data_IF_177756545743
#
_entry.id   IF_177756545743
#
_cell.length_a   1.000
_cell.length_b   1.000
_cell.length_c   1.000
_cell.angle_alpha   90.00
_cell.angle_beta   90.00
_cell.angle_gamma   90.00
#
_symmetry.space_group_name_H-M   'P 1'
#
loop_
_entity.id
_entity.type
_entity.pdbx_description
1 polymer ?
#
# COMPACT_ATOMS: atom_id res chain seq x y z
N UNK A 1 9.98 11.72 9.68
CA UNK A 1 10.94 10.39 10.62
C UNK A 1 10.01 9.13 10.20
N UNK A 2 10.73 8.36 9.89
CA UNK A 2 10.46 6.92 9.01
C UNK A 2 10.23 6.07 10.06
N UNK A 3 9.12 5.67 10.21
CA UNK A 3 8.67 4.60 11.78
C UNK A 3 8.89 2.92 10.94
N UNK A 4 8.84 2.98 9.64
CA UNK A 4 9.16 1.68 9.10
C UNK A 4 9.14 1.74 8.01
N UNK A 5 10.05 0.25 8.12
CA UNK A 5 10.20 -0.04 6.57
C UNK A 5 9.70 -1.22 6.07
N UNK A 6 8.56 -1.05 5.03
CA UNK A 6 8.28 -2.45 4.31
C UNK A 6 9.15 -2.84 3.43
N UNK A 7 9.47 -4.10 3.00
CA UNK A 7 10.17 -5.13 2.18
C UNK A 7 9.35 -5.28 1.11
N UNK A 8 9.49 -5.14 -0.25
CA UNK A 8 8.79 -5.37 -1.21
C UNK A 8 7.27 -5.19 -1.12
N UNK A 9 6.52 -5.25 -2.06
CA UNK A 9 5.16 -4.99 -2.56
C UNK A 9 4.32 -6.26 -3.60
N UNK A 10 3.29 -6.87 -2.66
CA UNK A 10 2.16 -7.87 -3.43
C UNK A 10 3.21 -8.86 -4.23
N UNK A 11 4.57 -9.47 -3.39
CA UNK A 11 4.83 -10.55 -4.00
C UNK A 11 4.43 -11.70 -4.06
N UNK A 12 3.16 -12.20 -3.60
CA UNK A 12 2.05 -13.11 -4.03
C UNK A 12 1.64 -12.81 -5.28
N UNK A 13 1.48 -11.63 -6.10
CA UNK A 13 0.67 -11.05 -6.94
C UNK A 13 1.90 -11.45 -8.33
N UNK A 14 1.37 -12.25 -9.39
CA UNK A 14 2.56 -12.46 -10.11
C UNK A 14 2.48 -11.27 -11.13
N UNK A 15 2.31 -10.15 -11.42
CA UNK A 15 2.63 -8.75 -11.66
C UNK A 15 3.63 -8.62 -10.96
N UNK A 16 4.46 -8.45 -9.63
CA UNK A 16 5.03 -8.21 -9.04
C UNK A 16 6.09 -9.16 -8.56
N UNK A 17 6.13 -10.30 -8.97
CA UNK A 17 7.23 -11.53 -8.25
C UNK A 17 7.10 -12.52 -9.42
N UNK A 18 8.07 -12.73 -9.93
CA UNK A 18 7.80 -13.81 -10.94
C UNK A 18 7.82 -15.27 -10.69
N UNK A 19 6.46 -15.83 -10.79
CA UNK A 19 6.29 -17.54 -9.81
C UNK A 19 7.05 -18.84 -11.07
N UNK A 20 7.84 -18.44 -12.20
CA UNK A 20 8.42 -19.60 -13.26
C UNK A 20 9.67 -18.80 -12.28
N UNK A 21 9.92 -18.08 -11.96
CA UNK A 21 11.45 -18.00 -11.64
C UNK A 21 11.69 -18.50 -10.16
N UNK A 22 10.68 -18.17 -8.99
CA UNK A 22 10.74 -18.41 -7.77
C UNK A 22 9.49 -19.30 -7.79
N UNK A 23 9.21 -20.21 -7.95
CA UNK A 23 8.01 -20.96 -7.34
C UNK A 23 7.22 -20.83 -6.58
N UNK A 24 8.05 -20.95 -5.38
CA UNK A 24 7.94 -21.50 -3.86
C UNK A 24 8.35 -20.19 -2.83
N UNK A 25 8.69 -19.11 -3.40
CA UNK A 25 8.85 -17.64 -3.00
C UNK A 25 10.11 -17.73 -2.07
N UNK A 26 10.90 -19.16 -2.05
CA UNK A 26 12.34 -19.06 -1.78
C UNK A 26 13.03 -17.98 -1.72
N UNK A 27 13.15 -17.76 -2.74
CA UNK A 27 14.14 -16.45 -3.56
C UNK A 27 13.52 -14.51 -2.63
N UNK A 28 12.82 -14.70 -2.51
CA UNK A 28 11.74 -13.96 -2.07
C UNK A 28 12.23 -14.12 -0.21
N UNK A 29 11.95 -14.68 0.06
CA UNK A 29 12.28 -15.56 1.71
C UNK A 29 13.58 -14.91 1.62
N UNK A 30 14.83 -14.95 0.98
CA UNK A 30 15.91 -14.75 1.41
C UNK A 30 16.54 -13.53 1.25
N UNK A 31 15.54 -13.02 0.00
CA UNK A 31 15.79 -11.13 -0.02
C UNK A 31 14.68 -10.04 1.21
N UNK A 32 14.19 -10.94 1.89
CA UNK A 32 13.53 -10.60 2.83
C UNK A 32 13.81 -10.72 4.07
N UNK A 33 14.35 -11.88 4.00
CA UNK A 33 15.87 -12.14 5.45
C UNK A 33 17.41 -11.35 5.83
N UNK A 34 17.71 -10.87 4.12
CA UNK A 34 18.86 -10.20 3.93
C UNK A 34 18.13 -8.63 4.41
N UNK A 35 17.38 -8.15 3.61
CA UNK A 35 16.47 -6.50 4.03
C UNK A 35 16.08 -6.59 5.06
N UNK A 36 15.79 -7.29 5.90
CA UNK A 36 15.44 -6.75 7.44
C UNK A 36 16.91 -7.14 8.26
N UNK A 37 17.48 -8.39 8.08
CA UNK A 37 18.78 -7.81 8.78
C UNK A 37 19.76 -6.68 8.55
N UNK A 38 19.73 -6.49 7.07
CA UNK A 38 20.33 -5.10 6.70
C UNK A 38 19.61 -3.38 7.62
N UNK A 39 18.30 -3.38 7.35
CA UNK A 39 17.61 -3.09 8.09
C UNK A 39 17.78 -2.82 9.86
N UNK A 40 18.00 -4.10 10.43
CA UNK A 40 18.54 -3.90 11.72
C UNK A 40 19.58 -3.31 12.23
N UNK A 41 20.74 -3.55 10.86
CA UNK A 41 22.09 -3.22 11.75
C UNK A 41 22.30 -1.85 11.06
N UNK A 42 21.74 -1.06 10.36
CA UNK A 42 21.78 0.09 10.26
C UNK A 42 21.01 0.72 11.32
N UNK A 43 19.34 0.83 12.06
CA UNK A 43 18.39 0.67 12.32
C UNK A 43 17.59 -0.12 13.29
N UNK A 44 17.87 -0.69 14.22
CA UNK A 44 17.03 -1.29 14.90
C UNK A 44 15.45 -1.06 15.34
N UNK A 45 15.44 0.08 15.47
CA UNK A 45 14.61 0.77 16.05
C UNK A 45 13.32 1.29 14.76
N UNK A 46 13.88 1.08 13.85
CA UNK A 46 13.00 0.71 12.45
C UNK A 46 12.15 -0.60 12.34
N UNK A 47 10.50 -0.77 12.46
CA UNK A 47 9.88 -1.59 12.17
C UNK A 47 9.85 -1.90 11.16
N UNK A 48 9.76 -3.28 10.68
CA UNK A 48 10.48 -4.33 9.68
C UNK A 48 9.24 -4.47 9.30
N UNK A 49 8.20 -4.56 8.10
CA UNK A 49 7.37 -4.85 7.52
C UNK A 49 7.41 -6.02 6.39
N UNK A 50 6.83 -6.80 6.62
CA UNK A 50 6.66 -7.65 5.21
C UNK A 50 5.82 -6.97 3.64
N UNK A 51 6.38 -7.52 2.64
CA UNK A 51 5.50 -6.17 1.83
C UNK A 51 4.17 -7.26 1.85
N UNK A 52 3.42 -6.27 1.34
CA UNK A 52 1.86 -6.13 1.64
C UNK A 52 1.67 -7.50 0.68
N UNK A 53 0.62 -8.64 0.67
CA UNK A 53 0.14 -9.42 0.12
C UNK A 53 -1.15 -8.97 -0.48
N UNK A 54 -1.48 -9.53 -1.56
CA UNK A 54 -2.35 -9.48 -2.33
C UNK A 54 -2.57 -10.74 -3.77
N UNK A 55 -3.13 -11.41 -3.43
CA UNK A 55 -4.50 -11.82 -2.81
C UNK A 55 -4.13 -12.15 -0.85
N UNK A 56 -4.88 -11.60 0.15
CA UNK A 56 -4.46 -12.02 1.60
C UNK A 56 -5.01 -13.91 1.66
N UNK A 57 -4.22 -13.80 1.70
CA UNK A 57 -3.59 -15.67 1.50
C UNK A 57 -2.68 -16.15 3.07
N UNK A 58 -3.83 -17.00 4.09
CA UNK A 58 -3.01 -17.43 5.21
C UNK A 58 -1.51 -18.87 4.77
N UNK A 59 -2.12 -19.44 4.03
CA UNK A 59 -1.39 -20.33 3.02
C UNK A 59 0.19 -19.79 2.81
N UNK A 60 0.47 -18.40 1.66
CA UNK A 60 1.61 -18.07 1.79
C UNK A 60 2.05 -17.40 2.92
N UNK A 61 1.52 -16.91 3.81
CA UNK A 61 2.52 -16.60 5.31
C UNK A 61 2.71 -18.02 5.92
N UNK A 62 2.05 -19.29 6.13
CA UNK A 62 3.02 -20.10 6.31
C UNK A 62 4.03 -20.78 5.60
N UNK A 63 3.87 -20.60 4.12
CA UNK A 63 5.09 -20.87 3.08
C UNK A 63 6.19 -19.92 3.14
N UNK A 64 6.24 -19.20 3.77
CA UNK A 64 7.06 -17.68 4.10
C UNK A 64 7.86 -18.16 5.53
N UNK A 65 6.93 -18.61 6.21
CA UNK A 65 7.77 -19.17 7.60
C UNK A 65 8.26 -20.07 7.68
N UNK A 66 7.49 -21.52 6.64
CA UNK A 66 8.78 -22.78 6.52
C UNK A 66 10.13 -22.07 5.79
N UNK A 67 10.22 -20.94 5.42
CA UNK A 67 11.28 -20.72 4.70
C UNK A 67 12.73 -19.47 5.60
N UNK A 68 12.03 -19.26 6.52
CA UNK A 68 12.37 -18.43 7.83
C UNK A 68 12.62 -17.37 7.92
N UNK A 69 11.61 -16.05 7.01
CA UNK A 69 11.55 -14.83 6.78
C UNK A 69 11.02 -14.22 7.90
N UNK A 70 10.21 -15.42 8.14
CA UNK A 70 9.51 -14.53 9.31
C UNK A 70 10.25 -13.69 10.29
N UNK A 71 11.20 -14.52 10.78
CA UNK A 71 12.02 -13.58 11.51
C UNK A 71 12.71 -12.45 11.36
N UNK A 72 12.71 -12.21 10.50
CA UNK A 72 13.54 -10.81 9.82
C UNK A 72 12.58 -9.61 9.74
N UNK A 73 11.32 -9.78 10.37
CA UNK A 73 10.08 -8.98 9.89
C UNK A 73 9.39 -8.62 11.32
N UNK A 74 9.11 -7.80 11.79
CA UNK A 74 8.14 -7.42 13.21
C UNK A 74 6.62 -7.51 12.68
N UNK A 75 6.27 -7.22 11.58
CA UNK A 75 4.71 -6.96 10.97
C UNK A 75 4.41 -7.71 9.82
N UNK A 76 3.25 -8.06 9.64
CA UNK A 76 2.70 -8.90 8.23
C UNK A 76 1.83 -7.40 7.82
N UNK A 77 1.63 -7.43 6.06
CA UNK A 77 0.78 -6.26 5.71
C UNK A 77 0.24 -7.15 4.95
N UNK A 78 -0.93 -6.69 4.71
CA UNK A 78 -1.98 -7.08 3.72
C UNK A 78 -2.20 -6.06 2.76
N UNK A 79 -3.16 -6.58 1.43
CA UNK A 79 -3.85 -5.30 0.81
C UNK A 79 -5.40 -5.41 0.44
N UNK A 80 -6.59 -4.86 0.10
CA UNK A 80 -7.79 -5.24 0.00
C UNK A 80 -8.40 -4.29 -0.71
N UNK A 81 -8.96 -4.59 -2.09
CA UNK A 81 -9.82 -3.83 -2.67
C UNK A 81 -11.38 -4.63 -3.49
N UNK A 82 -12.02 -4.85 -2.17
CA UNK A 82 -13.29 -5.69 -2.59
C UNK A 82 -14.40 -5.51 -3.49
N UNK A 83 -14.20 -4.06 -3.76
CA UNK A 83 -15.00 -3.51 -4.12
C UNK A 83 -14.66 -3.20 -6.01
N UNK A 84 -13.17 -3.40 -6.44
CA UNK A 84 -12.44 -3.18 -7.46
C UNK A 84 -12.02 -4.51 -8.28
N UNK A 85 -10.79 -5.23 -7.14
CA UNK A 85 -10.31 -6.63 -7.81
C UNK A 85 -10.31 -8.16 -6.99
N UNK A 86 -10.66 -8.06 -5.71
CA UNK A 86 -10.73 -8.74 -4.86
C UNK A 86 -12.40 -9.24 -5.08
N UNK A 87 -12.37 -10.51 -5.10
CA UNK A 87 -13.73 -11.39 -5.20
C UNK A 87 -13.95 -11.83 -3.59
N UNK A 88 -14.25 -10.52 -2.93
CA UNK A 88 -15.17 -11.23 -1.59
C UNK A 88 -15.74 -9.62 -1.00
N UNK A 89 -16.54 -9.72 -0.01
CA UNK A 89 -17.03 -8.56 0.32
C UNK A 89 -16.36 -7.61 1.06
N UNK A 90 -16.78 -6.32 1.09
CA UNK A 90 -16.36 -5.28 1.70
C UNK A 90 -16.57 -5.82 3.53
N UNK A 91 -17.51 -6.43 3.57
CA UNK A 91 -18.00 -7.03 4.97
C UNK A 91 -17.00 -7.78 5.45
N UNK A 92 -16.01 -8.60 4.58
CA UNK A 92 -14.99 -9.81 5.40
C UNK A 92 -14.45 -9.26 5.40
N UNK A 93 -13.79 -8.16 5.73
CA UNK A 93 -12.92 -7.19 6.05
C UNK A 93 -12.14 -8.19 7.66
N UNK A 94 -13.59 -8.05 8.43
CA UNK A 94 -12.42 -8.25 9.68
C UNK A 94 -12.34 -10.05 9.79
N UNK A 95 -12.88 -10.64 8.78
CA UNK A 95 -12.69 -12.09 8.87
C UNK A 95 -10.58 -12.12 7.97
N UNK A 96 -10.76 -11.43 6.92
CA UNK A 96 -9.81 -11.63 6.64
C UNK A 96 -8.67 -11.18 7.11
N UNK A 97 -8.87 -10.22 7.92
CA UNK A 97 -7.61 -10.33 8.74
C UNK A 97 -7.27 -11.44 10.00
N UNK A 98 -8.73 -11.85 10.50
CA UNK A 98 -8.53 -13.34 11.35
C UNK A 98 -8.08 -14.41 10.82
N UNK A 99 -7.63 -14.61 9.67
CA UNK A 99 -7.48 -15.28 8.45
C UNK A 99 -6.13 -15.26 8.94
N UNK A 100 -5.57 -14.13 8.70
CA UNK A 100 -3.91 -14.20 8.52
C UNK A 100 -3.59 -14.32 10.40
N UNK A 101 -3.98 -13.62 11.13
CA UNK A 101 -3.76 -13.99 12.67
C UNK A 101 -3.83 -15.15 13.34
N UNK A 102 -4.74 -16.06 12.63
CA UNK A 102 -5.04 -17.84 12.81
C UNK A 102 -3.75 -18.47 12.61
N UNK A 103 -2.87 -17.69 11.91
CA UNK A 103 -1.02 -18.40 11.78
C UNK A 103 -0.04 -17.57 11.86
N UNK A 104 -0.06 -16.62 12.57
CA UNK A 104 1.07 -15.97 12.78
C UNK A 104 0.63 -15.14 14.55
N UNK A 105 1.53 -14.68 15.05
CA UNK A 105 1.50 -14.06 16.53
C UNK A 105 1.89 -12.11 16.31
N UNK A 106 2.62 -12.14 14.74
CA UNK A 106 2.93 -11.00 14.37
C UNK A 106 1.58 -9.78 13.91
N UNK A 107 1.70 -8.80 14.74
CA UNK A 107 0.87 -7.55 14.42
C UNK A 107 0.42 -7.52 12.40
N UNK A 108 -0.84 -7.16 12.12
CA UNK A 108 -1.22 -7.23 11.16
C UNK A 108 -1.70 -5.76 10.72
N UNK A 109 -1.19 -5.31 9.69
CA UNK A 109 -1.08 -4.08 9.18
C UNK A 109 -1.74 -3.70 7.38
N UNK A 110 -2.90 -3.06 7.46
CA UNK A 110 -3.37 -3.25 6.16
C UNK A 110 -3.15 -1.61 5.56
N UNK A 111 -2.53 -2.56 4.43
CA UNK A 111 -1.06 -1.34 4.04
C UNK A 111 -1.70 -0.92 2.39
N UNK A 112 -2.38 -1.95 1.90
CA UNK A 112 -3.24 -0.71 0.89
C UNK A 112 -4.30 -1.38 1.36
N UNK A 113 -5.68 -0.25 1.09
CA UNK A 113 -6.75 -0.23 1.13
C UNK A 113 -7.60 1.00 0.49
N UNK A 114 -8.56 0.57 -1.02
CA UNK A 114 -9.42 1.46 -1.51
C UNK A 114 -10.38 1.23 -1.66
N UNK A 115 -11.60 2.52 -2.54
CA UNK A 115 -12.69 1.51 -3.67
C UNK A 115 -12.46 2.77 -4.59
N UNK A 116 -12.49 2.20 -5.88
CA UNK A 116 -12.37 3.27 -6.99
C UNK A 116 -13.70 3.90 -6.96
N UNK A 117 -13.44 4.96 -7.85
CA UNK A 117 -14.86 5.75 -8.22
C UNK A 117 -15.32 5.48 -9.73
N UNK A 118 -14.73 4.36 -9.94
CA UNK A 118 -14.84 4.12 -11.65
C UNK A 118 -16.82 3.91 -11.74
N UNK A 119 -17.47 4.85 -11.93
CA UNK A 119 -18.78 5.12 -12.76
C UNK A 119 -19.40 5.72 -11.51
N UNK A 120 -18.99 5.87 -10.16
CA UNK A 120 -20.08 7.04 -9.65
C UNK A 120 -18.80 7.12 -8.47
N UNK A 121 -18.99 8.53 -7.78
CA UNK A 121 -18.50 9.30 -7.27
C UNK A 121 -18.74 8.60 -5.91
N UNK A 122 -19.81 8.16 -5.85
CA UNK A 122 -21.08 7.91 -4.31
C UNK A 122 -20.25 6.55 -3.89
N UNK A 123 -19.74 5.96 -4.74
CA UNK A 123 -19.24 4.58 -4.06
C UNK A 123 -17.93 4.45 -3.20
N UNK A 124 -17.09 5.47 -3.85
CA UNK A 124 -15.91 5.98 -3.24
C UNK A 124 -16.21 6.41 -1.87
N UNK A 125 -16.93 7.34 -1.37
CA UNK A 125 -18.15 8.06 -0.15
C UNK A 125 -18.16 6.93 1.09
N UNK A 126 -18.95 5.98 0.22
CA UNK A 126 -19.55 4.40 0.92
C UNK A 126 -18.16 3.85 1.09
N UNK A 127 -17.13 3.54 0.15
CA UNK A 127 -16.01 2.85 0.69
C UNK A 127 -15.21 3.49 1.61
N UNK A 128 -14.94 5.09 1.41
CA UNK A 128 -14.08 5.51 3.02
C UNK A 128 -15.03 5.21 4.40
N UNK A 129 -16.02 5.59 4.20
CA UNK A 129 -16.94 5.25 5.53
C UNK A 129 -16.84 3.72 6.29
N UNK A 130 -17.05 2.87 5.07
CA UNK A 130 -17.36 1.19 5.23
C UNK A 130 -15.52 0.75 5.59
N UNK A 131 -14.85 1.46 4.85
CA UNK A 131 -13.15 0.94 5.41
C UNK A 131 -13.33 1.57 6.88
N UNK A 132 -13.75 2.96 7.07
CA UNK A 132 -13.33 3.32 8.08
C UNK A 132 -13.66 2.51 9.41
N UNK A 133 -15.26 2.28 9.15
CA UNK A 133 -15.88 1.42 10.34
C UNK A 133 -15.66 0.04 10.67
N UNK A 134 -14.73 -0.52 9.44
CA UNK A 134 -14.37 -2.32 9.84
C UNK A 134 -12.96 -2.48 10.38
N UNK A 135 -12.07 -1.31 10.13
CA UNK A 135 -11.13 -1.33 10.28
C UNK A 135 -10.37 -0.53 11.00
N UNK A 136 -10.61 0.27 11.55
CA UNK A 136 -10.32 1.62 12.64
C UNK A 136 -10.76 0.42 14.01
N UNK A 137 -9.72 0.79 15.24
CA UNK A 137 -9.92 0.09 16.14
C UNK A 137 -9.78 -1.63 16.19
N UNK A 138 -9.80 -2.18 14.40
CA UNK A 138 -9.28 -3.81 14.23
C UNK A 138 -7.84 -4.19 14.36
N UNK A 139 -6.95 -3.02 13.15
CA UNK A 139 -5.77 -3.22 13.26
C UNK A 139 -4.95 -1.92 13.54
N UNK A 140 -3.82 -2.31 13.78
CA UNK A 140 -2.80 -1.42 14.38
C UNK A 140 -2.71 0.05 13.35
N UNK A 141 -2.44 -0.31 12.28
CA UNK A 141 -2.11 0.34 10.39
C UNK A 141 -3.34 0.23 9.25
N UNK A 142 -3.92 1.22 8.93
CA UNK A 142 -4.26 1.45 7.84
C UNK A 142 -4.34 2.57 7.06
N UNK A 143 -4.02 1.82 5.87
CA UNK A 143 -3.38 3.11 4.41
C UNK A 143 -4.60 3.55 3.38
N UNK A 144 -5.55 4.30 3.30
CA UNK A 144 -5.64 4.81 1.80
C UNK A 144 -4.98 5.13 0.93
N UNK A 145 -5.34 4.08 -0.46
CA UNK A 145 -5.22 4.25 -1.32
C UNK A 145 -6.20 4.72 -2.59
N UNK A 146 -5.91 6.51 -2.81
CA UNK A 146 -5.08 6.99 -2.73
C UNK A 146 -5.06 8.62 -2.23
N UNK A 147 -4.34 9.09 -2.32
CA UNK A 147 -4.66 10.62 -2.43
C UNK A 147 -5.37 11.30 -3.77
N UNK A 148 -4.24 11.00 -4.55
CA UNK A 148 -4.48 11.51 -6.34
C UNK A 148 -5.00 10.69 -7.10
N UNK A 149 -5.59 10.69 -8.12
CA UNK A 149 -5.76 10.12 -8.59
C UNK A 149 -5.02 9.91 -10.28
N UNK A 150 -4.57 8.59 -10.77
CA UNK A 150 -3.62 8.70 -11.75
C UNK A 150 -3.98 9.21 -13.35
N UNK A 151 -3.12 10.34 -13.59
CA UNK A 151 -2.98 10.45 -15.05
C UNK A 151 -3.62 9.50 -15.78
N UNK A 152 -4.49 9.60 -16.69
CA UNK A 152 -4.30 9.02 -17.93
C UNK A 152 -3.37 8.60 -18.79
N UNK A 153 -2.44 9.48 -18.94
CA UNK A 153 -1.19 10.01 -19.90
C UNK A 153 -0.01 8.81 -19.19
N UNK A 154 -0.28 8.87 -18.16
CA UNK A 154 1.22 8.09 -17.13
C UNK A 154 1.16 6.56 -17.40
N UNK A 155 -0.37 6.15 -17.43
CA UNK A 155 -0.09 4.65 -17.25
C UNK A 155 -0.36 4.05 -16.18
N UNK A 156 -1.30 3.16 -16.20
CA UNK A 156 -0.88 2.32 -14.51
C UNK A 156 0.03 0.90 -15.07
N UNK A 157 0.73 1.38 -14.12
CA UNK A 157 1.98 0.36 -14.17
C UNK A 157 1.42 -0.66 -13.96
N UNK A 158 1.97 -1.90 -14.33
CA UNK A 158 2.15 -3.61 -14.38
C UNK A 158 0.57 -4.28 -14.62
N UNK A 159 0.07 -3.44 -15.76
CA UNK A 159 -0.99 -4.17 -16.48
C UNK A 159 -1.13 -3.87 -17.96
N UNK A 160 -2.26 -5.15 -18.06
CA UNK A 160 -2.45 -4.92 -19.69
C UNK A 160 -3.28 -4.47 -20.18
N UNK A 161 -3.49 -2.96 -20.29
CA UNK A 161 -4.41 -1.89 -20.84
C UNK A 161 -5.45 -2.88 -20.91
N UNK A 162 -6.38 -2.45 -22.37
CA UNK A 162 -7.85 -3.71 -22.68
C UNK A 162 -7.62 -4.80 -22.47
N UNK A 163 -6.86 -5.98 -22.12
CA UNK A 163 -6.94 -7.29 -21.53
C UNK A 163 -7.72 -7.41 -20.53
N UNK A 164 -7.31 -6.73 -19.84
CA UNK A 164 -8.28 -6.59 -18.51
C UNK A 164 -9.73 -5.97 -17.90
N UNK A 165 -10.04 -5.43 -19.71
CA UNK A 165 -11.16 -5.18 -19.04
C UNK A 165 -11.12 -3.38 -18.15
N UNK A 166 -12.59 -3.51 -17.69
CA UNK A 166 -12.74 -2.57 -16.62
C UNK A 166 -11.82 -2.17 -15.87
N UNK A 167 -11.40 -3.38 -15.11
CA UNK A 167 -10.40 -3.25 -13.52
C UNK A 167 -8.88 -2.55 -14.32
N UNK A 168 -8.82 -2.49 -15.51
CA UNK A 168 -7.87 -1.71 -16.02
C UNK A 168 -7.82 0.21 -15.98
N UNK A 169 -9.31 0.43 -16.01
CA UNK A 169 -9.52 1.81 -15.80
C UNK A 169 -9.46 2.37 -14.35
N UNK A 170 -10.15 1.33 -13.38
CA UNK A 170 -10.01 1.75 -11.73
C UNK A 170 -9.10 2.19 -11.46
N UNK A 171 -7.76 1.94 -12.39
CA UNK A 171 -6.79 2.74 -11.30
C UNK A 171 -6.33 4.29 -11.57
N UNK A 172 -7.17 4.52 -12.72
CA UNK A 172 -7.17 6.16 -13.03
C UNK A 172 -7.78 6.99 -11.66
N UNK A 173 -9.01 6.30 -11.07
CA UNK A 173 -10.16 6.83 -10.33
C UNK A 173 -10.71 6.27 -8.88
N UNK A 174 -8.71 6.01 -7.91
CA UNK A 174 -8.75 5.49 -6.54
C UNK A 174 -8.30 6.57 -5.60
N UNK A 175 -8.04 8.10 -6.53
CA UNK A 175 -7.71 9.63 -5.83
C UNK A 175 -8.96 9.59 -4.76
N UNK A 176 -8.47 10.39 -3.96
CA UNK A 176 -9.72 11.35 -2.96
C UNK A 176 -9.54 12.44 -4.10
N UNK A 177 -8.72 12.89 -4.95
CA UNK A 177 -8.61 14.23 -5.53
C UNK A 177 -8.20 13.72 -6.94
N UNK A 178 -9.01 14.41 -7.83
CA UNK A 178 -8.99 14.11 -9.40
C UNK A 178 -7.72 14.73 -9.98
N UNK A 179 -7.21 14.30 -10.99
CA UNK A 179 -6.02 14.46 -11.98
C UNK A 179 -5.52 15.69 -12.27
N UNK A 180 -6.76 16.63 -12.20
CA UNK A 180 -6.64 17.88 -12.57
C UNK A 180 -6.69 18.96 -10.70
N UNK A 181 -6.98 18.00 -9.78
CA UNK A 181 -6.45 18.87 -8.60
C UNK A 181 -7.56 19.08 -8.03
N UNK A 182 -8.85 18.91 -8.55
CA UNK A 182 -10.23 18.62 -7.71
C UNK A 182 -11.00 17.90 -7.09
N UNK A 183 -11.12 18.67 -5.64
CA UNK A 183 -11.41 16.96 -4.58
C UNK A 183 -12.60 16.65 -4.93
N UNK A 184 -12.75 14.93 -4.85
CA UNK A 184 -13.79 13.95 -4.52
C UNK A 184 -14.72 14.09 -3.59
N UNK A 185 -15.62 14.10 -3.80
CA UNK A 185 -16.72 14.24 -2.40
C UNK A 185 -16.50 13.05 -1.25
N UNK A 186 -15.41 11.91 -1.61
CA UNK A 186 -15.16 10.96 -0.64
C UNK A 186 -14.03 11.75 0.04
N UNK A 187 -13.75 12.81 -0.23
CA UNK A 187 -12.39 13.41 0.63
C UNK A 187 -13.07 13.93 1.73
N UNK A 188 -13.90 14.61 1.45
CA UNK A 188 -14.90 15.22 3.03
C UNK A 188 -14.85 13.70 3.98
N UNK A 189 -15.23 12.82 3.30
CA UNK A 189 -15.67 11.58 4.30
C UNK A 189 -14.05 11.13 4.94
N UNK A 190 -13.52 11.18 4.03
CA UNK A 190 -11.42 11.14 4.61
C UNK A 190 -11.31 11.49 5.48
N UNK A 191 -11.54 13.29 5.72
CA UNK A 191 -10.97 13.89 6.23
C UNK A 191 -11.39 14.07 7.56
N UNK A 192 -12.81 13.35 7.89
CA UNK A 192 -13.69 12.87 9.24
C UNK A 192 -12.28 11.79 9.99
N UNK A 193 -11.65 10.82 8.80
CA UNK A 193 -10.64 9.73 9.57
C UNK A 193 -9.44 9.79 9.26
N UNK A 194 -8.97 10.74 8.71
CA UNK A 194 -7.66 11.13 8.50
C UNK A 194 -6.40 10.55 9.31
N UNK A 195 -6.90 11.05 10.87
CA UNK A 195 -5.78 11.03 12.05
C UNK A 195 -5.76 9.52 12.34
N UNK A 196 -6.84 8.99 11.83
CA UNK A 196 -6.41 7.66 12.81
C UNK A 196 -6.61 6.56 10.80
N UNK A 197 -7.08 6.55 10.13
CA UNK A 197 -6.90 5.98 8.43
C UNK A 197 -5.64 6.68 7.84
N UNK A 198 -4.57 6.47 7.53
CA UNK A 198 -3.43 7.19 7.05
C UNK A 198 -3.51 7.33 5.32
N UNK A 199 -2.60 7.78 4.63
CA UNK A 199 -2.94 7.43 3.39
C UNK A 199 -1.85 6.60 2.50
N UNK A 200 -1.65 6.01 1.75
CA UNK A 200 -0.87 5.44 0.67
C UNK A 200 -0.91 5.68 -0.39
N UNK A 201 0.61 6.99 -0.67
CA UNK A 201 0.63 7.83 -2.09
C UNK A 201 1.95 7.56 -2.62
N UNK A 202 1.49 6.83 -3.91
CA UNK A 202 3.04 6.59 -4.75
C UNK A 202 3.89 8.16 -4.60
N UNK A 203 4.67 8.02 -4.82
CA UNK A 203 5.55 9.53 -5.62
C UNK A 203 6.48 8.88 -6.51
N UNK A 204 6.34 9.13 -7.57
CA UNK A 204 7.50 8.42 -9.13
C UNK A 204 8.86 9.48 -8.54
N UNK A 205 9.48 8.71 -9.29
CA UNK A 205 10.91 9.79 -9.25
C UNK A 205 10.32 11.43 -10.01
N UNK A 206 11.43 11.97 -8.82
CA UNK A 206 10.28 13.74 -9.16
C UNK A 206 9.16 13.60 -9.80
N UNK A 207 8.31 13.39 -8.99
CA UNK A 207 6.52 13.92 -8.85
C UNK A 207 6.75 14.97 -8.42
N UNK A 208 5.97 15.78 -9.66
CA UNK A 208 5.52 16.97 -9.05
C UNK A 208 4.58 17.73 -8.18
N UNK A 209 4.08 16.40 -8.15
CA UNK A 209 2.80 16.88 -7.16
C UNK A 209 3.11 16.59 -5.56
N UNK A 210 4.54 16.05 -5.19
CA UNK A 210 4.66 16.22 -3.89
C UNK A 210 4.45 17.20 -2.68
N UNK A 211 4.98 18.41 -3.06
CA UNK A 211 4.48 19.42 -2.53
C UNK A 211 3.00 19.91 -2.42
N UNK A 212 2.28 20.04 -3.11
CA UNK A 212 0.76 19.87 -3.61
C UNK A 212 0.25 18.71 -2.43
N UNK A 213 0.95 17.47 -2.46
CA UNK A 213 0.34 16.30 -1.59
C UNK A 213 0.41 16.92 0.15
N UNK A 214 1.93 16.96 0.13
CA UNK A 214 2.30 17.38 1.83
C UNK A 214 1.02 18.89 2.12
N UNK A 215 0.70 19.93 1.21
CA UNK A 215 -0.01 20.72 1.77
C UNK A 215 -1.42 20.15 2.16
N UNK A 216 -2.03 19.48 0.85
CA UNK A 216 -3.30 18.21 1.74
C UNK A 216 -3.41 17.68 2.76
N UNK A 217 -2.26 16.61 2.57
CA UNK A 217 -2.39 15.99 3.91
C UNK A 217 -1.83 16.83 4.88
N UNK A 218 -1.31 18.01 4.98
CA UNK A 218 -1.35 18.69 6.51
C UNK A 218 -2.65 19.50 6.63
N UNK A 219 -3.58 19.60 5.43
CA UNK A 219 -4.95 20.32 5.70
C UNK A 219 -6.06 19.29 6.36
N UNK A 220 -5.60 18.08 5.60
CA UNK A 220 -6.38 16.96 6.02
C UNK A 220 -6.29 16.29 7.69
N UNK A 221 -5.07 16.39 8.00
CA UNK A 221 -4.60 15.82 9.43
C UNK A 221 -4.24 14.92 9.35
N UNK A 222 -4.05 14.57 8.04
CA UNK A 222 -3.05 13.18 8.25
C UNK A 222 -1.99 12.69 8.80
N UNK A 223 -1.70 11.59 9.83
CA UNK A 223 -1.11 11.04 10.54
C UNK A 223 -0.28 10.47 10.03
N UNK A 224 -0.76 9.61 9.13
CA UNK A 224 0.41 8.13 8.79
C UNK A 224 0.21 8.17 7.24
N UNK A 225 1.67 8.09 6.85
CA UNK A 225 1.66 8.01 5.09
C UNK A 225 1.91 6.54 4.82
N UNK A 226 2.30 5.60 3.86
CA UNK A 226 3.15 4.77 3.33
C UNK A 226 3.10 5.28 1.99
N UNK A 227 4.69 5.15 1.87
CA UNK A 227 4.93 5.56 0.11
C UNK A 227 5.97 4.81 -0.01
N UNK A 228 6.92 5.22 -1.17
CA UNK A 228 8.10 4.06 -1.46
C UNK A 228 9.24 4.83 -2.21
N UNK A 229 10.16 4.35 -1.80
CA UNK A 229 11.94 4.57 -2.76
C UNK A 229 11.75 3.23 -3.47
N UNK A 230 11.91 3.66 -4.96
CA UNK A 230 12.17 2.63 -5.95
C UNK A 230 13.61 2.12 -5.94
N UNK A 231 13.85 1.04 -6.02
CA UNK A 231 15.29 0.32 -5.89
C UNK A 231 15.91 0.54 -7.14
N UNK A 232 14.47 0.99 -8.55
CA UNK A 232 14.94 0.54 -9.46
C UNK A 232 15.55 2.60 -10.35
N UNK A 233 14.96 2.89 -8.92
CA UNK A 233 15.21 4.88 -9.30
C UNK A 233 16.91 4.82 -8.64
N UNK A 234 17.40 3.85 -7.91
CA UNK A 234 18.51 4.19 -6.98
C UNK A 234 19.78 4.16 -8.44
N UNK A 235 19.25 3.97 -9.82
CA UNK A 235 20.57 3.68 -10.46
C UNK A 235 20.43 4.98 -11.25
N UNK A 236 19.10 5.71 -11.01
CA UNK A 236 19.12 7.32 -12.11
C UNK A 236 20.16 8.43 -11.86
N UNK A 237 20.40 9.23 -12.15
CA UNK A 237 21.39 10.48 -11.62
C UNK A 237 20.53 10.93 -10.62
N UNK A 238 21.78 11.41 -9.68
CA UNK A 238 21.08 11.95 -8.70
C UNK A 238 19.73 11.62 -7.67
N UNK A 239 19.46 10.39 -7.51
CA UNK A 239 18.77 9.48 -6.93
C UNK A 239 18.47 10.21 -5.56
N UNK A 240 19.69 10.08 -5.04
CA UNK A 240 19.64 10.31 -3.24
C UNK A 240 19.48 11.68 -3.07
N UNK A 241 19.45 12.95 -3.87
CA UNK A 241 19.08 14.25 -3.73
C UNK A 241 17.70 13.97 -3.88
N UNK A 242 16.98 13.07 -4.87
CA UNK A 242 15.98 13.21 -4.58
C UNK A 242 15.25 12.11 -3.45
N UNK A 243 15.25 11.15 -3.15
CA UNK A 243 14.93 10.34 -2.03
C UNK A 243 15.06 11.21 -0.63
N UNK A 244 15.98 12.37 -0.48
CA UNK A 244 16.17 13.17 0.61
C UNK A 244 15.19 14.31 0.12
N UNK A 245 15.17 14.41 -0.62
CA UNK A 245 13.71 15.68 -0.84
C UNK A 245 12.49 14.95 -0.49
N UNK A 246 12.36 14.29 -0.97
CA UNK A 246 10.72 13.16 -0.78
C UNK A 246 10.96 13.48 0.73
N UNK A 247 12.06 12.70 1.73
CA UNK A 247 12.15 12.34 3.36
C UNK A 247 11.71 13.97 3.66
N UNK A 248 12.22 14.69 3.05
CA UNK A 248 12.25 16.35 3.65
C UNK A 248 11.10 16.68 3.90
N UNK A 249 10.24 16.80 2.74
CA UNK A 249 9.07 17.26 2.55
C UNK A 249 7.78 16.57 2.81
N UNK A 250 7.92 15.16 3.92
CA UNK A 250 7.04 14.60 4.14
C UNK A 250 7.19 14.56 5.91
N UNK A 251 8.39 15.52 6.09
CA UNK A 251 8.81 15.12 8.02
C UNK A 251 7.71 15.56 8.71
#
# INVERSE_FOLDING_TARGET
>A
MIEAAMIWNEPNNKSHWDPEVDPDWSLFADMVSRAGASIAAVNPNVTRVLGGMSPIDPLWVKRLEGHGCLDAVDVIAVHGFPLDWNLWSIHDWPAKIAEIEAVTDKPVWVTEVGVGSFGAEEVQVFGVEKTAELLIGRVPRIYWYSLFDLPQEWGATTRHREAEGSSYYRHFYMGLIRADGTPKPSLDSYAKVASEMGLMQWFHYQDPRLDDAVKWMRRLGTKKLRTGLSWADSFRPDAIDWFDRQMEALA
#
